data_IF_996163623391
#
_entry.id   IF_996163623391
#
_cell.length_a   1.000
_cell.length_b   1.000
_cell.length_c   1.000
_cell.angle_alpha   90.00
_cell.angle_beta   90.00
_cell.angle_gamma   90.00
#
_symmetry.space_group_name_H-M   'P 1'
#
loop_
_entity.id
_entity.type
_entity.pdbx_description
1 polymer ?
#
# COMPACT_ATOMS: atom_id res chain seq x y z
N UNK A 1 39.74 -29.09 -24.60
CA UNK A 1 38.59 -29.18 -23.55
C UNK A 1 39.06 -29.21 -22.54
N UNK A 2 39.83 -29.96 -21.57
CA UNK A 2 40.22 -30.14 -19.65
C UNK A 2 41.09 -28.55 -19.51
N UNK A 3 41.95 -28.26 -20.64
CA UNK A 3 42.98 -26.84 -19.99
C UNK A 3 41.58 -25.92 -20.22
N UNK A 4 40.37 -25.70 -21.09
CA UNK A 4 39.74 -24.61 -21.46
C UNK A 4 38.92 -24.56 -19.79
N UNK A 5 38.60 -25.90 -19.08
CA UNK A 5 37.87 -25.99 -17.85
C UNK A 5 38.64 -25.30 -16.76
N UNK A 6 39.84 -26.02 -16.86
CA UNK A 6 40.51 -25.16 -15.27
C UNK A 6 40.82 -23.81 -15.37
N UNK A 7 40.95 -23.00 -16.91
CA UNK A 7 40.94 -21.92 -16.91
C UNK A 7 39.62 -21.58 -16.59
N UNK A 8 38.55 -21.91 -16.93
CA UNK A 8 37.17 -20.96 -16.66
C UNK A 8 36.93 -21.11 -14.58
N UNK A 9 37.29 -22.33 -14.32
CA UNK A 9 37.19 -22.84 -13.15
C UNK A 9 38.00 -22.04 -12.43
N UNK A 10 39.69 -21.63 -12.38
CA UNK A 10 40.16 -20.29 -11.75
C UNK A 10 39.57 -19.14 -12.18
N UNK A 11 38.73 -18.81 -13.12
CA UNK A 11 38.16 -17.55 -13.44
C UNK A 11 37.04 -17.52 -12.48
N UNK A 12 36.38 -18.47 -12.49
CA UNK A 12 34.78 -18.34 -11.10
C UNK A 12 35.77 -18.33 -10.12
N UNK A 13 36.77 -18.73 -9.54
CA UNK A 13 37.25 -19.19 -7.85
C UNK A 13 37.80 -17.32 -7.58
N UNK A 14 38.74 -16.64 -8.43
CA UNK A 14 39.04 -15.57 -8.26
C UNK A 14 37.60 -14.45 -8.44
N UNK A 15 36.75 -14.60 -9.19
CA UNK A 15 35.69 -14.16 -9.35
C UNK A 15 35.13 -14.12 -7.81
N UNK A 16 34.45 -15.69 -7.13
CA UNK A 16 34.27 -15.98 -5.53
C UNK A 16 35.25 -15.30 -4.54
N UNK A 17 36.75 -15.36 -4.44
CA UNK A 17 36.68 -14.47 -3.93
C UNK A 17 37.21 -13.11 -4.19
N UNK A 18 37.17 -13.01 -4.87
CA UNK A 18 37.12 -11.16 -4.84
C UNK A 18 36.00 -10.51 -4.94
N UNK A 19 34.28 -11.42 -4.82
CA UNK A 19 33.03 -11.15 -4.24
C UNK A 19 33.08 -11.33 -2.69
N UNK A 20 33.78 -11.87 -2.06
CA UNK A 20 34.14 -12.41 -0.28
C UNK A 20 34.82 -11.32 0.41
N UNK A 21 36.08 -10.31 -0.82
CA UNK A 21 36.62 -9.89 0.04
C UNK A 21 36.24 -8.37 0.09
N UNK A 22 35.26 -8.16 -0.51
CA UNK A 22 34.38 -7.29 -0.84
C UNK A 22 33.21 -7.11 0.42
N UNK A 23 33.14 -8.23 0.83
CA UNK A 23 31.85 -8.13 2.14
C UNK A 23 32.88 -7.48 3.39
N UNK A 24 34.02 -7.20 3.53
CA UNK A 24 34.30 -6.94 4.70
C UNK A 24 34.49 -5.33 4.90
N UNK A 25 34.47 -4.62 3.47
CA UNK A 25 34.67 -3.18 3.68
C UNK A 25 32.92 -2.37 3.55
N UNK A 26 32.08 -2.94 3.75
CA UNK A 26 31.07 -1.97 4.38
C UNK A 26 31.10 -1.08 5.81
N UNK A 27 31.70 -0.37 5.62
CA UNK A 27 32.27 1.41 6.51
C UNK A 27 30.82 1.88 6.25
N UNK A 28 30.34 1.49 7.45
CA UNK A 28 28.66 1.74 8.08
C UNK A 28 28.99 3.03 8.86
N UNK A 29 29.17 4.30 8.24
CA UNK A 29 29.15 5.31 9.09
C UNK A 29 28.15 5.69 9.22
N UNK A 30 27.27 5.18 10.38
CA UNK A 30 25.88 5.94 10.82
C UNK A 30 25.11 4.39 11.29
N UNK A 31 24.94 4.32 12.19
CA UNK A 31 23.99 3.71 12.77
C UNK A 31 23.72 2.30 11.96
N UNK A 32 25.15 1.53 11.51
CA UNK A 32 24.96 0.62 10.63
C UNK A 32 24.00 1.05 9.47
N UNK A 33 22.81 -0.03 8.73
CA UNK A 33 21.79 0.31 7.35
C UNK A 33 20.69 0.97 7.79
N UNK A 34 20.42 1.33 8.75
CA UNK A 34 18.87 1.93 9.08
C UNK A 34 19.17 3.50 9.48
N UNK A 35 18.58 4.44 8.33
CA UNK A 35 18.33 5.30 8.80
C UNK A 35 17.76 6.60 10.03
N UNK A 36 18.48 6.87 10.65
CA UNK A 36 17.25 7.64 12.22
C UNK A 36 16.32 8.21 11.39
N UNK A 37 15.39 8.39 12.32
CA UNK A 37 14.26 9.29 11.75
C UNK A 37 14.81 10.56 12.05
N UNK A 38 13.71 11.48 11.39
CA UNK A 38 14.02 12.89 11.27
C UNK A 38 14.17 13.44 13.23
N UNK A 39 15.55 13.99 13.02
CA UNK A 39 15.68 14.99 14.53
C UNK A 39 16.62 13.29 15.24
N UNK A 40 16.48 12.32 15.27
CA UNK A 40 17.24 11.17 16.11
C UNK A 40 18.59 11.77 15.43
N UNK A 41 19.22 11.98 16.43
CA UNK A 41 20.84 11.55 16.70
C UNK A 41 21.68 9.78 17.09
N UNK A 42 22.18 9.53 15.87
CA UNK A 42 23.19 8.32 16.00
C UNK A 42 24.08 7.73 17.19
N UNK A 43 23.78 7.19 18.36
CA UNK A 43 24.86 6.90 18.86
C UNK A 43 25.85 6.13 18.63
N UNK A 44 27.08 6.58 18.88
CA UNK A 44 28.19 5.86 18.30
C UNK A 44 28.33 4.33 18.59
N UNK A 45 27.87 3.91 20.02
CA UNK A 45 28.48 3.32 20.70
C UNK A 45 27.37 1.68 20.73
N UNK A 46 26.33 2.63 20.91
CA UNK A 46 25.15 1.09 20.73
C UNK A 46 24.35 1.49 19.67
N UNK A 47 24.66 2.14 18.57
CA UNK A 47 24.23 2.35 17.15
C UNK A 47 23.01 2.20 17.39
N UNK A 48 22.08 2.71 18.64
CA UNK A 48 20.40 3.35 18.78
C UNK A 48 20.42 4.54 18.07
N UNK A 49 18.97 5.23 17.62
CA UNK A 49 18.84 6.36 17.36
C UNK A 49 18.36 6.67 18.36
N UNK A 50 18.84 8.19 19.16
CA UNK A 50 18.32 8.46 20.66
C UNK A 50 17.39 9.83 19.94
N UNK A 51 15.84 10.32 20.06
CA UNK A 51 14.81 11.24 19.99
C UNK A 51 15.69 12.46 20.57
N UNK A 52 15.67 13.53 20.68
CA UNK A 52 16.05 14.72 21.22
C UNK A 52 15.08 14.90 22.73
N UNK A 53 15.41 14.56 24.06
CA UNK A 53 14.43 14.87 25.52
C UNK A 53 14.46 15.93 25.45
N UNK A 54 13.36 16.17 26.04
CA UNK A 54 12.95 17.85 26.48
C UNK A 54 12.88 17.17 28.35
N UNK A 55 14.55 18.75 28.85
CA UNK A 55 14.80 18.47 30.18
C UNK A 55 14.03 19.31 30.79
N UNK A 56 14.16 20.39 31.61
CA UNK A 56 13.35 21.39 32.77
C UNK A 56 13.84 22.48 32.00
N UNK A 57 15.08 22.29 31.71
CA UNK A 57 15.79 23.73 31.24
C UNK A 57 15.32 23.77 29.60
N UNK A 58 14.51 23.07 29.33
CA UNK A 58 14.23 23.20 27.74
C UNK A 58 12.61 23.38 27.61
N UNK A 59 12.02 23.86 28.71
CA UNK A 59 10.94 24.11 28.78
C UNK A 59 10.21 25.82 28.90
N UNK A 60 10.71 26.06 27.94
CA UNK A 60 10.82 27.92 27.69
C UNK A 60 9.86 28.19 26.48
N UNK A 61 8.75 28.85 26.48
CA UNK A 61 7.77 28.63 25.88
C UNK A 61 8.25 29.55 24.81
N UNK A 62 8.42 29.05 23.92
CA UNK A 62 8.50 29.92 22.07
C UNK A 62 8.33 29.06 21.21
N UNK A 63 6.50 29.18 21.43
CA UNK A 63 6.20 28.55 20.20
C UNK A 63 6.01 28.65 18.78
N UNK A 64 6.14 27.22 18.02
CA UNK A 64 6.50 27.24 16.67
C UNK A 64 5.18 26.71 15.71
N UNK A 65 5.17 26.87 14.84
CA UNK A 65 4.15 26.04 13.99
C UNK A 65 5.12 25.09 12.82
N UNK A 66 4.24 23.66 13.07
CA UNK A 66 4.70 22.51 12.52
C UNK A 66 3.95 22.25 11.16
N UNK A 67 4.89 21.85 10.06
CA UNK A 67 4.42 21.86 8.92
C UNK A 67 3.40 20.80 8.47
N UNK A 68 2.69 19.71 9.67
CA UNK A 68 1.56 19.10 10.23
C UNK A 68 0.60 20.16 10.52
N UNK A 69 0.84 21.12 10.17
CA UNK A 69 -0.35 22.58 11.24
C UNK A 69 -0.32 23.16 12.53
N UNK A 70 0.19 21.46 13.35
CA UNK A 70 0.31 21.76 14.49
C UNK A 70 0.82 23.04 15.46
N UNK A 71 0.58 23.65 17.00
CA UNK A 71 1.73 24.27 17.27
C UNK A 71 2.33 23.74 18.37
N UNK A 72 3.46 24.03 18.60
CA UNK A 72 4.15 23.14 19.55
C UNK A 72 5.28 24.36 20.64
N UNK A 73 5.73 23.87 22.01
CA UNK A 73 5.48 25.11 23.13
C UNK A 73 6.79 25.75 22.47
N UNK A 74 7.75 24.50 21.79
CA UNK A 74 8.96 24.60 21.41
C UNK A 74 9.42 24.09 20.34
N UNK A 75 10.69 24.52 19.44
CA UNK A 75 11.37 23.81 18.98
C UNK A 75 12.26 22.45 19.33
N UNK A 76 12.03 21.96 20.90
CA UNK A 76 12.43 21.09 20.84
C UNK A 76 11.02 19.84 21.31
N UNK A 77 10.73 20.20 21.34
CA UNK A 77 8.90 19.40 21.98
C UNK A 77 8.68 19.02 20.37
N UNK A 78 8.88 20.11 19.24
CA UNK A 78 8.29 19.32 17.89
C UNK A 78 9.37 18.54 17.73
N UNK A 79 10.85 18.47 17.69
CA UNK A 79 11.50 17.54 17.33
C UNK A 79 11.30 16.04 17.59
N UNK A 80 10.81 16.11 19.25
CA UNK A 80 11.23 15.48 20.01
C UNK A 80 9.85 14.69 19.43
N UNK A 81 8.59 15.06 19.84
CA UNK A 81 7.27 14.26 18.66
C UNK A 81 7.61 13.86 17.41
N UNK A 82 8.24 14.48 16.78
CA UNK A 82 8.58 13.99 15.21
C UNK A 82 9.21 12.55 15.42
N UNK A 83 10.87 12.97 16.02
CA UNK A 83 11.30 11.51 16.27
C UNK A 83 11.11 10.54 16.55
N UNK A 84 9.94 10.55 17.76
CA UNK A 84 9.32 9.27 18.67
C UNK A 84 8.24 8.71 17.69
N UNK A 85 7.22 9.39 17.45
CA UNK A 85 6.10 9.08 16.27
C UNK A 85 6.64 8.74 14.67
N UNK A 86 8.21 8.77 14.32
CA UNK A 86 8.85 8.55 13.07
C UNK A 86 7.79 9.64 12.00
N UNK A 87 7.70 10.81 12.09
CA UNK A 87 7.32 11.81 11.25
C UNK A 87 8.01 12.67 10.90
N UNK A 88 8.27 13.11 9.54
CA UNK A 88 8.80 14.16 9.05
C UNK A 88 8.40 15.56 9.37
N UNK A 89 8.09 16.18 10.40
CA UNK A 89 7.54 17.53 10.83
C UNK A 89 8.61 18.33 10.88
N UNK A 90 8.74 19.76 10.23
CA UNK A 90 9.73 20.88 10.21
C UNK A 90 9.00 21.93 10.56
N UNK A 91 9.48 23.11 11.25
CA UNK A 91 9.43 24.05 11.43
C UNK A 91 8.67 25.19 10.13
N UNK A 92 7.76 25.83 10.35
CA UNK A 92 7.11 26.29 8.91
C UNK A 92 7.75 27.93 9.38
N UNK A 93 7.02 28.23 11.17
CA UNK A 93 7.62 29.63 11.52
C UNK A 93 7.68 29.31 13.11
N UNK A 94 8.58 30.62 13.35
CA UNK A 94 8.28 31.07 14.59
C UNK A 94 6.81 31.34 14.84
N UNK A 95 6.32 31.35 16.49
CA UNK A 95 4.67 31.59 16.84
C UNK A 95 4.26 30.73 16.76
N UNK A 96 2.87 30.63 17.24
CA UNK A 96 2.05 29.52 17.03
C UNK A 96 1.49 29.72 16.16
N UNK A 97 1.47 28.21 14.90
CA UNK A 97 0.32 28.49 14.35
C UNK A 97 -0.82 29.13 14.16
N UNK A 98 -1.20 29.97 13.10
CA UNK A 98 -2.74 30.83 13.35
C UNK A 98 -3.72 29.86 12.92
N UNK A 99 -4.99 30.64 13.68
CA UNK A 99 -5.65 29.52 13.91
C UNK A 99 -6.56 29.33 12.57
N UNK A 100 -6.24 29.75 11.57
CA UNK A 100 -5.85 29.47 10.32
C UNK A 100 -5.41 28.19 9.69
N UNK A 101 -4.13 27.66 10.03
CA UNK A 101 -4.02 26.57 10.06
C UNK A 101 -4.41 24.91 10.18
N UNK A 102 -5.43 25.64 10.79
CA UNK A 102 -6.56 24.33 10.96
C UNK A 102 -7.39 24.69 9.05
N UNK A 103 -7.63 23.98 8.47
CA UNK A 103 -8.69 24.26 7.54
C UNK A 103 -9.99 24.66 8.37
N UNK A 104 -10.15 25.03 9.07
CA UNK A 104 -11.82 25.04 9.65
C UNK A 104 -11.66 26.56 9.83
N UNK A 105 -12.43 27.04 8.48
CA UNK A 105 -13.11 28.26 8.09
C UNK A 105 -14.51 27.04 7.93
N UNK A 106 -15.29 27.07 9.32
CA UNK A 106 -16.48 26.67 9.12
C UNK A 106 -17.27 26.44 8.20
N UNK A 107 -17.22 27.29 7.07
CA UNK A 107 -17.64 27.49 5.39
C UNK A 107 -17.31 26.95 4.52
N UNK A 108 -15.78 26.15 4.32
CA UNK A 108 -15.45 25.86 3.50
C UNK A 108 -16.29 24.63 2.95
N UNK A 109 -16.71 24.12 1.79
CA UNK A 109 -17.47 23.10 0.89
C UNK A 109 -16.36 21.85 1.48
N UNK A 110 -16.70 20.74 1.80
CA UNK A 110 -16.40 19.47 1.54
C UNK A 110 -15.25 19.00 0.48
N UNK A 111 -15.53 19.15 -0.77
CA UNK A 111 -14.95 18.80 -1.64
C UNK A 111 -13.42 20.14 -2.20
N UNK A 112 -13.40 21.21 -1.18
CA UNK A 112 -12.52 21.99 -1.13
C UNK A 112 -10.96 21.71 -0.50
N UNK A 113 -9.95 21.68 -1.32
CA UNK A 113 -8.52 21.30 -0.76
C UNK A 113 -8.06 22.86 -0.29
N UNK A 114 -7.53 22.76 0.81
CA UNK A 114 -6.87 23.79 1.70
C UNK A 114 -5.58 24.57 0.95
N UNK A 115 -5.35 25.46 0.98
CA UNK A 115 -4.11 26.21 0.51
C UNK A 115 -3.48 26.68 1.85
N UNK A 116 -2.33 25.73 2.10
CA UNK A 116 -1.75 25.92 3.44
C UNK A 116 -0.65 27.40 3.68
N UNK A 117 -0.24 27.49 2.68
CA UNK A 117 0.27 28.92 2.45
C UNK A 117 -0.28 30.14 2.75
N UNK A 118 -1.57 29.88 1.70
CA UNK A 118 -2.81 31.31 2.08
C UNK A 118 -4.16 30.86 2.91
N UNK A 119 -4.26 29.99 3.68
CA UNK A 119 -5.18 29.71 4.16
C UNK A 119 -6.32 29.63 4.13
N UNK A 120 -6.77 29.67 2.18
CA UNK A 120 -7.64 29.98 1.70
C UNK A 120 -8.54 28.08 1.19
N UNK A 121 -9.27 28.31 0.98
CA UNK A 121 -9.72 27.15 0.66
C UNK A 121 -10.48 27.35 -1.06
N UNK A 122 -9.64 26.28 -1.79
CA UNK A 122 -9.89 26.19 -2.80
C UNK A 122 -10.49 24.93 -3.79
N UNK A 123 -11.09 25.02 -4.46
CA UNK A 123 -11.65 24.22 -5.75
C UNK A 123 -11.34 23.21 -6.12
N UNK A 124 -11.28 21.51 -6.04
CA UNK A 124 -10.20 20.83 -7.12
C UNK A 124 -9.76 21.32 -8.54
N UNK A 125 -9.32 21.44 -9.13
CA UNK A 125 -9.66 21.83 -10.58
C UNK A 125 -10.30 20.10 -11.32
N UNK A 126 -10.30 20.21 -12.51
CA UNK A 126 -10.61 19.01 -12.87
C UNK A 126 -10.14 19.34 -14.55
N UNK A 127 -9.98 18.22 -15.29
CA UNK A 127 -9.64 17.88 -16.63
C UNK A 127 -10.90 17.69 -17.53
N UNK A 128 -11.11 19.22 -18.34
CA UNK A 128 -12.57 19.41 -19.53
C UNK A 128 -12.77 18.23 -20.29
N UNK A 129 -11.07 17.38 -20.71
CA UNK A 129 -11.04 16.57 -21.80
C UNK A 129 -11.21 14.92 -21.55
N UNK A 130 -11.71 14.80 -20.28
CA UNK A 130 -11.88 13.66 -19.76
C UNK A 130 -13.42 13.65 -19.96
N UNK A 131 -14.45 12.34 -20.69
CA UNK A 131 -15.67 12.12 -20.17
C UNK A 131 -15.99 10.75 -19.96
N UNK A 132 -16.39 10.74 -18.74
CA UNK A 132 -17.15 9.67 -18.44
C UNK A 132 -18.47 10.01 -17.15
N UNK A 133 -19.21 10.12 -17.84
CA UNK A 133 -20.61 10.87 -16.95
C UNK A 133 -21.23 10.71 -16.25
N UNK A 134 -21.27 11.61 -15.52
CA UNK A 134 -22.20 11.38 -14.24
C UNK A 134 -23.34 11.95 -14.05
N UNK A 135 -24.36 11.89 -13.57
CA UNK A 135 -25.79 12.05 -13.40
C UNK A 135 -25.66 12.77 -11.71
N UNK A 136 -25.96 14.04 -11.28
CA UNK A 136 -25.88 14.62 -9.83
C UNK A 136 -27.17 14.12 -9.33
N UNK A 137 -27.47 14.26 -8.27
CA UNK A 137 -28.93 14.06 -7.30
C UNK A 137 -29.50 15.57 -7.81
N UNK A 138 -28.99 16.78 -8.08
CA UNK A 138 -29.77 17.40 -8.96
C UNK A 138 -30.60 17.58 -9.84
N UNK A 139 -30.17 15.96 -10.58
CA UNK A 139 -31.08 15.74 -12.14
C UNK A 139 -29.90 16.22 -13.08
N UNK A 140 -28.35 16.86 -13.03
CA UNK A 140 -27.77 17.60 -14.05
C UNK A 140 -26.76 16.52 -14.70
N UNK A 141 -26.37 16.62 -15.71
CA UNK A 141 -25.53 15.35 -16.36
C UNK A 141 -23.91 16.77 -16.13
N UNK A 142 -23.09 15.80 -15.85
CA UNK A 142 -21.50 16.30 -15.37
C UNK A 142 -20.83 15.28 -16.51
N UNK A 143 -19.65 16.02 -17.40
CA UNK A 143 -18.83 15.17 -17.75
C UNK A 143 -18.08 13.92 -16.92
N UNK A 144 -17.57 14.32 -16.46
CA UNK A 144 -17.38 13.62 -15.55
C UNK A 144 -16.88 13.83 -13.80
N UNK A 145 -16.95 12.64 -12.84
CA UNK A 145 -17.34 12.94 -11.43
C UNK A 145 -16.51 13.93 -10.82
N UNK A 146 -15.17 13.99 -11.68
CA UNK A 146 -14.28 15.84 -10.94
C UNK A 146 -15.03 17.56 -11.29
N UNK A 147 -15.94 17.23 -12.71
CA UNK A 147 -16.61 18.57 -12.86
C UNK A 147 -17.38 18.50 -11.66
N UNK A 148 -18.45 17.31 -11.57
CA UNK A 148 -19.45 17.14 -10.25
C UNK A 148 -18.75 17.78 -9.18
N UNK A 149 -17.54 17.49 -8.66
CA UNK A 149 -16.78 18.05 -7.59
C UNK A 149 -16.47 19.34 -7.47
N UNK A 150 -15.92 19.73 -8.66
CA UNK A 150 -15.36 21.26 -9.05
C UNK A 150 -17.00 22.03 -8.80
N UNK A 151 -17.84 21.98 -9.52
CA UNK A 151 -18.98 22.63 -9.52
C UNK A 151 -19.63 22.52 -7.89
N UNK A 152 -19.82 21.57 -7.23
CA UNK A 152 -20.70 21.61 -6.33
C UNK A 152 -19.57 22.55 -5.18
N UNK A 153 -18.44 22.50 -5.19
CA UNK A 153 -17.46 23.12 -4.19
C UNK A 153 -17.62 25.01 -4.79
N UNK A 154 -17.94 24.84 -5.66
CA UNK A 154 -18.13 26.48 -6.16
C UNK A 154 -19.27 27.43 -6.05
N UNK A 155 -20.41 26.20 -5.71
CA UNK A 155 -21.43 26.66 -5.99
C UNK A 155 -22.01 26.42 -3.99
N UNK A 156 -21.11 25.30 -3.77
CA UNK A 156 -21.54 25.41 -1.83
C UNK A 156 -22.60 24.01 -1.74
N UNK A 157 -22.82 23.72 -2.93
CA UNK A 157 -24.31 22.66 -3.17
C UNK A 157 -23.18 21.36 -2.18
N UNK A 158 -24.14 20.48 -1.86
CA UNK A 158 -24.13 19.12 -1.24
C UNK A 158 -24.57 18.08 -2.62
N UNK A 159 -23.95 18.52 -3.82
CA UNK A 159 -24.77 17.43 -5.06
C UNK A 159 -23.87 16.32 -5.04
N UNK A 160 -24.66 14.79 -5.29
CA UNK A 160 -23.65 13.39 -5.21
C UNK A 160 -24.29 13.22 -6.63
N UNK A 161 -23.41 12.12 -6.83
CA UNK A 161 -22.95 11.18 -7.82
C UNK A 161 -25.06 10.34 -7.62
N UNK A 162 -26.06 10.40 -8.67
CA UNK A 162 -26.50 9.75 -8.15
C UNK A 162 -26.39 8.05 -9.02
N UNK A 163 -25.69 8.42 -10.19
CA UNK A 163 -25.44 7.44 -11.07
C UNK A 163 -24.01 7.77 -12.08
N UNK A 164 -23.03 6.86 -11.93
CA UNK A 164 -21.85 6.91 -12.97
C UNK A 164 -22.67 6.81 -14.51
N UNK A 165 -23.58 7.52 -14.82
CA UNK A 165 -24.01 7.62 -16.25
C UNK A 165 -24.80 9.11 -16.89
N UNK A 166 -25.33 9.18 -17.75
CA UNK A 166 -26.48 10.26 -17.48
C UNK A 166 -27.37 9.99 -16.80
N UNK A 167 -28.36 11.23 -16.49
CA UNK A 167 -30.00 11.40 -15.93
C UNK A 167 -30.54 9.98 -17.00
N UNK A 168 -30.27 10.78 -18.23
CA UNK A 168 -31.39 10.03 -18.79
C UNK A 168 -31.28 8.31 -18.76
N UNK A 169 -30.47 7.75 -18.16
CA UNK A 169 -29.86 6.68 -17.90
C UNK A 169 -31.15 6.04 -16.56
N UNK A 170 -30.80 7.22 -15.36
CA UNK A 170 -31.40 7.27 -14.64
C UNK A 170 -32.49 6.69 -15.22
N UNK A 171 -33.63 7.81 -15.80
CA UNK A 171 -35.10 7.34 -15.63
C UNK A 171 -35.78 6.27 -16.66
N UNK A 172 -34.49 6.02 -17.74
CA UNK A 172 -34.66 4.72 -18.32
C UNK A 172 -34.78 3.39 -17.53
N UNK A 173 -33.60 3.35 -16.51
CA UNK A 173 -33.79 2.01 -15.22
C UNK A 173 -34.95 2.09 -14.21
N UNK A 174 -35.41 3.62 -14.07
CA UNK A 174 -36.88 3.12 -13.50
C UNK A 174 -38.03 2.95 -14.20
N UNK A 175 -37.79 3.17 -15.18
CA UNK A 175 -39.16 2.81 -15.89
C UNK A 175 -38.95 1.31 -16.12
N UNK A 176 -38.04 0.65 -16.27
CA UNK A 176 -37.89 -0.78 -16.62
C UNK A 176 -38.27 -1.52 -15.23
N UNK A 177 -37.59 -0.94 -13.88
CA UNK A 177 -38.21 -1.39 -12.97
C UNK A 177 -39.36 -1.19 -12.32
N UNK A 178 -40.37 -0.73 -13.12
CA UNK A 178 -41.61 -0.76 -13.27
C UNK A 178 -42.48 -1.74 -13.95
N UNK A 179 -41.66 -2.61 -14.93
CA UNK A 179 -41.83 -3.64 -15.54
C UNK A 179 -40.94 -4.32 -15.23
N UNK A 180 -40.39 -4.80 -14.27
CA UNK A 180 -40.04 -6.12 -13.28
C UNK A 180 -40.22 -6.56 -12.02
N UNK A 181 -41.72 -6.19 -11.90
CA UNK A 181 -41.77 -7.47 -11.04
C UNK A 181 -42.69 -8.87 -12.18
N UNK A 182 -41.96 -9.21 -12.38
CA UNK A 182 -42.09 -11.11 -12.40
C UNK A 182 -40.82 -11.56 -12.54
N UNK A 183 -40.36 -12.66 -11.94
CA UNK A 183 -39.67 -13.83 -12.29
C UNK A 183 -38.38 -13.47 -11.89
N UNK A 184 -37.70 -13.62 -10.41
CA UNK A 184 -36.57 -14.13 -9.70
C UNK A 184 -36.47 -15.63 -10.47
N UNK A 185 -35.49 -15.69 -11.76
CA UNK A 185 -34.99 -16.73 -12.18
C UNK A 185 -33.92 -16.94 -11.04
N UNK A 186 -33.66 -17.84 -10.10
CA UNK A 186 -32.65 -18.02 -9.10
C UNK A 186 -32.08 -18.95 -10.22
N UNK A 187 -30.87 -18.96 -10.58
CA UNK A 187 -29.36 -19.30 -11.31
C UNK A 187 -29.22 -20.64 -10.20
N UNK A 188 -29.69 -21.21 -10.08
CA UNK A 188 -29.41 -22.40 -9.38
C UNK A 188 -28.10 -22.82 -10.56
N UNK A 189 -26.61 -22.42 -9.60
CA UNK A 189 -25.08 -22.82 -9.92
C UNK A 189 -25.00 -24.29 -8.90
N UNK A 190 -26.30 -25.75 -9.59
CA UNK A 190 -25.88 -26.62 -9.42
C UNK A 190 -24.78 -27.24 -10.19
N UNK A 191 -23.20 -27.21 -9.75
CA UNK A 191 -22.32 -27.82 -10.00
C UNK A 191 -22.77 -29.85 -10.30
N UNK A 192 -23.03 -29.92 -11.48
CA UNK A 192 -23.93 -31.34 -11.49
C UNK A 192 -23.06 -32.26 -10.79
N UNK A 193 -23.14 -33.25 -10.24
CA UNK A 193 -22.97 -34.10 -9.00
C UNK A 193 -22.04 -35.21 -10.19
N UNK A 194 -21.91 -34.88 -11.17
CA UNK A 194 -21.41 -35.73 -12.25
C UNK A 194 -19.94 -35.48 -12.21
N UNK A 195 -19.54 -34.10 -11.80
CA UNK A 195 -18.43 -33.55 -12.02
C UNK A 195 -17.36 -33.43 -10.84
N UNK A 196 -17.97 -33.77 -9.34
CA UNK A 196 -17.74 -34.03 -8.40
C UNK A 196 -16.83 -35.58 -8.22
N UNK A 197 -17.80 -36.27 -9.07
CA UNK A 197 -17.72 -37.87 -9.16
C UNK A 197 -16.58 -38.36 -9.97
N UNK A 198 -16.51 -37.06 -10.86
CA UNK A 198 -15.28 -37.71 -11.72
C UNK A 198 -13.95 -37.70 -11.20
N UNK A 199 -13.80 -35.84 -10.41
CA UNK A 199 -12.92 -35.14 -9.78
C UNK A 199 -12.41 -36.14 -8.52
N UNK A 200 -13.25 -36.91 -8.46
CA UNK A 200 -12.99 -37.80 -6.75
C UNK A 200 -12.73 -39.16 -7.40
N UNK A 201 -12.77 -39.59 -8.57
CA UNK A 201 -12.12 -40.86 -9.38
C UNK A 201 -11.38 -40.86 -9.81
N UNK A 202 -10.67 -39.42 -10.30
CA UNK A 202 -9.30 -39.41 -10.81
C UNK A 202 -7.91 -39.18 -9.51
N UNK A 203 -8.81 -38.40 -8.77
CA UNK A 203 -8.12 -38.04 -7.63
C UNK A 203 -7.41 -39.83 -7.16
N UNK A 204 -9.10 -40.70 -6.93
CA UNK A 204 -8.41 -41.98 -6.64
C UNK A 204 -7.50 -43.09 -7.27
N UNK A 205 -7.83 -42.49 -8.54
CA UNK A 205 -6.68 -43.21 -9.46
C UNK A 205 -5.28 -43.45 -9.35
N UNK A 206 -4.55 -41.19 -8.92
CA UNK A 206 -3.35 -41.31 -9.29
C UNK A 206 -3.42 -41.82 -7.92
N UNK A 207 -4.20 -41.95 -7.05
CA UNK A 207 -3.17 -42.44 -5.87
C UNK A 207 -3.23 -43.66 -5.87
N UNK A 208 -3.73 -44.39 -6.54
CA UNK A 208 -3.69 -46.05 -6.62
C UNK A 208 -2.44 -46.00 -7.49
N UNK A 209 -2.22 -45.36 -8.57
CA UNK A 209 -1.41 -45.74 -9.10
C UNK A 209 0.42 -45.46 -8.41
N UNK A 210 0.21 -44.20 -8.16
CA UNK A 210 1.40 -43.68 -7.16
C UNK A 210 1.46 -45.38 -5.99
N UNK A 211 0.99 -45.78 -4.98
CA UNK A 211 0.79 -47.10 -4.17
C UNK A 211 1.10 -47.91 -5.05
N UNK A 212 0.65 -48.40 -6.07
CA UNK A 212 0.90 -49.12 -6.64
C UNK A 212 2.59 -49.82 -7.79
N UNK A 213 2.96 -48.14 -8.26
CA UNK A 213 4.43 -47.97 -8.25
C UNK A 213 5.43 -47.87 -7.23
N UNK A 214 4.83 -47.47 -5.65
CA UNK A 214 5.43 -47.79 -4.67
C UNK A 214 5.80 -49.06 -3.99
N UNK A 215 4.72 -50.08 -4.44
CA UNK A 215 4.44 -51.09 -3.96
C UNK A 215 5.83 -52.22 -4.68
N UNK A 216 5.59 -51.88 -6.18
CA UNK A 216 6.96 -52.29 -7.25
C UNK A 216 7.93 -51.93 -6.72
N UNK A 217 8.71 -50.92 -6.72
CA UNK A 217 10.03 -50.27 -5.89
C UNK A 217 10.21 -50.78 -4.60
N UNK A 218 9.42 -51.45 -3.13
CA UNK A 218 9.72 -52.09 -2.31
C UNK A 218 9.92 -53.63 -2.79
N UNK A 219 9.35 -54.14 -3.86
CA UNK A 219 9.51 -55.56 -4.10
C UNK A 219 11.35 -56.11 -4.63
N UNK A 220 11.96 -54.79 -5.14
CA UNK A 220 13.01 -54.76 -6.47
C UNK A 220 14.17 -54.21 -5.17
N UNK A 221 14.02 -53.72 -3.64
CA UNK A 221 14.82 -53.56 -3.28
C UNK A 221 15.02 -54.48 -2.28
N UNK A 222 13.83 -55.71 -1.96
CA UNK A 222 14.08 -56.46 -1.11
C UNK A 222 15.09 -57.51 -2.11
N UNK A 223 15.19 -57.58 -3.31
CA UNK A 223 15.03 -58.91 -3.73
C UNK A 223 16.99 -58.97 -4.05
N UNK A 224 17.34 -57.20 -3.90
CA UNK A 224 18.95 -57.19 -3.99
C UNK A 224 19.59 -57.33 -2.69
N UNK A 225 19.27 -57.78 -1.29
CA UNK A 225 19.36 -57.98 0.03
C UNK A 225 19.80 -59.38 0.25
N UNK A 226 19.20 -60.14 -0.55
CA UNK A 226 19.26 -61.71 -0.23
C UNK A 226 20.53 -62.47 -1.08
N UNK A 227 21.33 -61.84 -2.11
CA UNK A 227 21.92 -62.55 -2.71
C UNK A 227 23.70 -61.81 -2.61
N UNK A 228 24.07 -60.98 -1.53
CA UNK A 228 25.02 -61.13 -0.70
C UNK A 228 25.44 -61.93 1.13
N UNK A 229 24.50 -62.77 0.96
CA UNK A 229 24.46 -63.69 1.84
C UNK A 229 24.52 -65.24 2.23
N UNK A 230 24.80 -65.35 0.77
CA UNK A 230 25.85 -66.83 0.36
C UNK A 230 26.29 -66.51 -0.97
N UNK A 231 27.99 -66.40 -0.52
CA UNK A 231 29.06 -66.24 -1.58
C UNK A 231 30.22 -66.20 -0.19
#
# INVERSE_FOLDING_TARGET
RIKKIKTIMCWVLKLAITMFVSASFVSATKCGFRKCPLYAECQPTTRQCICPSVDDHDKVYEPVCGSNGFTYNNEIELKEYACHNGMNIYIVRAGKCPKQYRCYSPNCHPESICNVTTGKCQCPGFDASVYQPACGTDGKDYRNKEELRYEACVSGSDVKIAVYNTCQALVSASRNKKTSNEDESSVNVAVPVTICVLVIAITLGIAWFFYHKRTRNTFNVSKRSNDVLLS
#
